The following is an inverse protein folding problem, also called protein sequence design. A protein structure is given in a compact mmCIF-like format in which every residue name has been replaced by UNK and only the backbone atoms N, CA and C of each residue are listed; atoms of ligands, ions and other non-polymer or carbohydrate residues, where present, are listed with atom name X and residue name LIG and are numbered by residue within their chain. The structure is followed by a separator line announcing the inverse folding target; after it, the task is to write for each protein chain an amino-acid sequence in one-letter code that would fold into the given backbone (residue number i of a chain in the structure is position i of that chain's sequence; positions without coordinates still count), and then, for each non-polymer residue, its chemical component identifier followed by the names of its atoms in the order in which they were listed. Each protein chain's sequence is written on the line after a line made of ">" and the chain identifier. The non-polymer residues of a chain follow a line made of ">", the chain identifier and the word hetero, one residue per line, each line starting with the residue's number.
data_IF_008001853054
#
_entry.id   IF_008001853054
#
_cell.length_a   1.000
_cell.length_b   1.000
_cell.length_c   1.000
_cell.angle_alpha   90.00
_cell.angle_beta   90.00
_cell.angle_gamma   90.00
#
_symmetry.space_group_name_H-M   'P 1'
#
loop_
_entity.id
_entity.type
_entity.pdbx_description
1 polymer ?
#
# COMPACT_ATOMS: atom_id res chain seq x y z
N UNK A 1 26.38 -20.67 4.31
CA UNK A 1 26.28 -19.51 3.62
C UNK A 1 24.34 -19.59 3.88
N UNK A 2 23.67 -20.90 3.68
CA UNK A 2 22.05 -20.32 3.69
C UNK A 2 21.56 -20.08 5.10
N UNK A 3 22.33 -19.76 6.22
CA UNK A 3 21.76 -19.28 7.43
C UNK A 3 22.39 -18.03 7.34
N UNK A 4 22.89 -17.64 6.85
CA UNK A 4 23.25 -15.71 7.12
C UNK A 4 22.38 -14.70 6.02
N UNK A 5 21.73 -15.92 4.94
CA UNK A 5 20.81 -15.23 3.44
C UNK A 5 19.51 -15.44 4.17
N UNK A 6 19.22 -16.52 5.21
CA UNK A 6 17.70 -16.52 6.17
C UNK A 6 17.77 -15.32 7.05
N UNK A 7 18.71 -14.97 7.49
CA UNK A 7 18.68 -13.96 9.00
C UNK A 7 18.61 -12.79 8.34
N UNK A 8 19.57 -12.35 7.02
CA UNK A 8 18.99 -11.13 6.28
C UNK A 8 17.70 -11.05 6.11
N UNK A 9 16.64 -12.02 5.24
CA UNK A 9 15.50 -11.83 4.95
C UNK A 9 15.05 -11.25 6.00
N UNK A 10 14.65 -12.42 7.67
CA UNK A 10 14.19 -12.16 8.28
C UNK A 10 14.23 -10.79 9.37
N UNK A 11 15.59 -10.56 9.24
CA UNK A 11 15.89 -8.25 9.32
C UNK A 11 15.41 -7.78 8.92
N UNK A 12 15.61 -7.84 7.42
CA UNK A 12 14.53 -7.10 6.22
C UNK A 12 12.78 -7.29 6.41
N UNK A 13 12.69 -8.48 6.54
CA UNK A 13 11.09 -8.25 7.15
C UNK A 13 10.25 -7.84 7.99
N UNK A 14 11.44 -8.09 9.23
CA UNK A 14 11.08 -7.81 10.38
C UNK A 14 11.44 -5.96 10.22
N UNK A 15 11.98 -5.41 9.87
CA UNK A 15 12.18 -3.94 9.67
C UNK A 15 10.81 -3.22 9.06
N UNK A 16 10.24 -3.94 8.22
CA UNK A 16 9.34 -3.89 6.98
C UNK A 16 8.07 -3.62 8.05
N UNK A 17 8.09 -4.84 8.84
CA UNK A 17 6.92 -5.33 9.72
C UNK A 17 6.75 -4.46 10.53
N UNK A 18 8.10 -3.79 11.48
CA UNK A 18 7.55 -3.13 12.58
C UNK A 18 7.20 -1.12 11.92
N UNK A 19 7.83 -1.17 10.58
CA UNK A 19 7.64 0.27 9.97
C UNK A 19 5.71 0.18 9.82
N UNK A 20 5.25 -0.72 9.16
CA UNK A 20 3.61 -1.34 9.07
C UNK A 20 3.07 -1.55 9.81
N UNK A 21 3.36 -1.92 11.26
CA UNK A 21 2.88 -2.28 12.02
C UNK A 21 1.93 -1.40 13.09
N UNK A 22 0.63 -1.22 13.50
CA UNK A 22 -0.18 -0.27 14.00
C UNK A 22 0.41 0.19 15.63
N UNK A 23 1.01 1.58 15.55
CA UNK A 23 1.85 1.90 16.55
C UNK A 23 0.76 2.17 17.50
N UNK A 24 -0.06 1.82 18.34
CA UNK A 24 -0.24 2.12 19.94
C UNK A 24 0.05 3.38 20.53
N UNK A 25 0.45 3.91 19.58
CA UNK A 25 1.26 5.24 20.21
C UNK A 25 0.63 6.51 19.16
N UNK A 26 -0.25 6.56 18.79
CA UNK A 26 -0.79 8.16 18.61
C UNK A 26 -2.57 7.63 18.98
N UNK A 27 -2.91 8.15 20.12
CA UNK A 27 -3.48 9.27 20.67
C UNK A 27 -2.59 10.52 20.49
N UNK A 28 -3.37 11.57 20.79
CA UNK A 28 -2.49 12.73 20.58
C UNK A 28 -1.64 13.35 19.51
N UNK A 29 -2.13 13.53 17.84
CA UNK A 29 -2.30 14.65 17.00
C UNK A 29 -2.92 14.69 15.87
N UNK A 30 -3.77 15.91 15.34
CA UNK A 30 -5.12 16.04 14.82
C UNK A 30 -4.22 15.79 13.05
N UNK A 31 -5.02 14.84 12.56
CA UNK A 31 -6.31 14.41 11.53
C UNK A 31 -7.11 14.18 11.51
N UNK A 32 -7.68 15.19 11.68
CA UNK A 32 -9.39 15.84 10.99
C UNK A 32 -9.69 14.55 9.60
N UNK A 33 -10.57 13.76 10.11
CA UNK A 33 -11.31 13.18 9.66
C UNK A 33 -10.79 12.43 7.89
N UNK A 34 -10.93 10.89 8.50
CA UNK A 34 -11.33 10.14 7.04
C UNK A 34 -11.59 9.09 7.65
N UNK A 35 -12.98 8.07 7.47
CA UNK A 35 -13.41 7.17 7.39
C UNK A 35 -12.81 5.83 6.77
N UNK A 36 -11.64 5.26 7.38
CA UNK A 36 -11.25 4.44 6.66
C UNK A 36 -9.43 4.36 6.90
N UNK A 37 -8.80 3.32 7.31
CA UNK A 37 -7.71 3.15 7.37
C UNK A 37 -6.61 3.92 6.36
N UNK A 38 -5.72 4.84 6.97
CA UNK A 38 -5.12 5.94 6.05
C UNK A 38 -4.11 5.09 5.21
N UNK A 39 -3.62 4.24 5.66
CA UNK A 39 -2.84 3.04 4.90
C UNK A 39 -3.70 2.53 4.21
N UNK A 40 -4.74 1.71 3.93
CA UNK A 40 -5.59 1.48 2.88
C UNK A 40 -5.65 2.07 1.97
N UNK A 41 -5.99 3.58 2.16
CA UNK A 41 -5.65 4.59 1.24
C UNK A 41 -4.51 4.99 0.62
N UNK A 42 -3.68 4.99 1.15
CA UNK A 42 -2.27 5.22 0.77
C UNK A 42 -1.83 4.81 -0.26
N UNK A 43 -2.44 3.12 -0.26
CA UNK A 43 -1.42 1.84 -0.75
C UNK A 43 -2.37 2.31 -2.11
N UNK A 44 -4.17 1.92 -2.48
CA UNK A 44 -4.47 2.40 -3.08
C UNK A 44 -4.31 3.12 -4.12
N UNK A 45 -3.97 4.48 -3.53
CA UNK A 45 -3.23 5.69 -4.14
C UNK A 45 -1.99 5.35 -5.08
N UNK A 46 -1.04 4.34 -4.36
CA UNK A 46 0.38 4.20 -5.34
C UNK A 46 -0.36 2.91 -6.46
N UNK A 47 -0.62 1.97 -6.11
CA UNK A 47 -1.21 1.02 -6.96
C UNK A 47 -1.52 2.14 -7.99
N UNK A 48 -3.23 2.71 -8.28
CA UNK A 48 -3.22 3.31 -9.44
C UNK A 48 -2.20 4.40 -9.76
N UNK A 49 -1.67 4.58 -9.22
CA UNK A 49 -0.57 5.35 -10.12
C UNK A 49 0.72 4.40 -10.46
N UNK A 50 0.59 3.65 -9.96
CA UNK A 50 1.55 2.44 -10.88
C UNK A 50 1.00 2.36 -12.13
N UNK A 51 -0.36 2.02 -11.79
CA UNK A 51 -0.97 1.14 -13.16
C UNK A 51 -0.88 2.52 -14.44
N UNK A 52 -1.56 3.30 -13.91
CA UNK A 52 -1.63 4.29 -14.82
C UNK A 52 0.09 4.84 -15.26
N UNK A 53 0.82 4.81 -14.66
CA UNK A 53 2.25 5.09 -15.37
C UNK A 53 2.69 3.81 -16.48
N UNK A 54 2.23 2.07 -16.37
CA UNK A 54 2.25 1.31 -17.03
C UNK A 54 1.44 1.44 -18.29
N UNK A 55 0.39 1.28 -18.33
CA UNK A 55 -0.68 1.43 -19.18
C UNK A 55 -1.46 2.54 -19.83
N UNK A 56 -1.38 3.60 -18.94
CA UNK A 56 -1.91 4.73 -19.16
C UNK A 56 -2.97 4.71 -19.11
N UNK A 57 -3.69 4.10 -18.45
CA UNK A 57 -5.32 3.91 -17.95
C UNK A 57 -5.30 4.11 -16.82
N UNK A 58 -6.32 5.09 -16.16
CA UNK A 58 -6.62 5.32 -14.92
C UNK A 58 -7.98 4.01 -14.43
N UNK A 59 -7.68 3.76 -12.99
CA UNK A 59 -8.25 2.33 -12.73
C UNK A 59 -9.53 2.98 -12.23
N UNK A 60 -9.21 3.57 -10.83
CA UNK A 60 -10.38 4.44 -9.78
C UNK A 60 -10.03 6.11 -10.00
N UNK A 61 -11.24 6.99 -10.29
CA UNK A 61 -11.26 8.22 -9.30
C UNK A 61 -11.25 7.73 -8.20
N UNK A 62 -10.27 7.94 -7.28
CA UNK A 62 -10.12 7.95 -5.84
C UNK A 62 -11.28 9.27 -5.49
N UNK A 63 -12.06 9.05 -5.04
CA UNK A 63 -12.86 9.52 -4.27
C UNK A 63 -12.57 10.06 -2.26
N UNK A 64 -11.75 11.28 -2.54
CA UNK A 64 -11.83 11.13 -0.92
C UNK A 64 -12.45 11.43 0.12
N UNK A 65 -14.09 11.15 -0.35
CA UNK A 65 -14.85 10.21 0.99
C UNK A 65 -15.31 9.04 0.89
N UNK A 66 -14.52 7.95 0.38
CA UNK A 66 -14.60 6.49 -0.13
C UNK A 66 -13.64 5.95 1.16
N UNK A 67 -14.42 5.01 1.81
CA UNK A 67 -13.34 4.31 2.49
C UNK A 67 -12.26 3.37 2.12
N UNK A 68 -10.97 3.90 2.35
CA UNK A 68 -9.65 2.77 1.91
C UNK A 68 -9.98 1.47 1.87
N UNK A 69 -10.94 0.88 2.77
CA UNK A 69 -10.70 -0.81 2.52
C UNK A 69 -11.59 -1.22 1.43
N UNK A 70 -12.71 -0.12 1.29
CA UNK A 70 -13.56 -0.75 0.01
C UNK A 70 -12.86 -0.80 -1.56
N UNK A 71 -11.72 0.49 -1.01
CA UNK A 71 -11.11 1.03 -2.65
C UNK A 71 -9.96 -0.18 -3.24
N UNK A 72 -9.48 -0.57 -1.68
CA UNK A 72 -8.44 -1.93 -1.53
C UNK A 72 -9.15 -3.06 -1.79
N UNK A 73 -10.33 -3.41 -1.44
CA UNK A 73 -11.05 -4.46 -2.21
C UNK A 73 -11.34 -4.88 -3.42
N UNK A 74 -11.83 -3.54 -3.95
CA UNK A 74 -12.14 -3.74 -5.48
C UNK A 74 -10.38 -3.52 -6.25
N UNK A 75 -9.85 -2.98 -6.08
CA UNK A 75 -8.20 -2.69 -6.44
C UNK A 75 -7.68 -4.48 -6.30
N UNK A 76 -7.89 -5.31 -5.22
CA UNK A 76 -7.43 -6.36 -5.42
C UNK A 76 -8.11 -7.51 -6.40
N UNK A 77 -9.13 -7.38 -7.16
CA UNK A 77 -9.92 -8.00 -8.30
C UNK A 77 -8.99 -7.60 -9.63
N UNK A 78 -8.16 -6.02 -9.23
CA UNK A 78 -7.35 -6.04 -10.35
C UNK A 78 -5.79 -6.70 -10.45
N UNK A 79 -5.82 -7.93 -11.24
CA UNK A 79 -4.30 -8.54 -10.50
C UNK A 79 -3.40 -7.51 -11.51
N UNK A 80 -3.98 -7.12 -12.89
CA UNK A 80 -2.68 -6.22 -13.85
C UNK A 80 -2.60 -4.91 -13.10
N UNK A 81 -3.43 -4.79 -12.06
CA UNK A 81 -2.74 -3.19 -11.57
C UNK A 81 -1.92 -3.56 -10.24
N UNK A 82 -1.51 -4.20 -9.65
CA UNK A 82 -0.83 -5.24 -8.48
C UNK A 82 0.43 -5.36 -8.97
N UNK A 83 0.23 -6.28 -10.33
CA UNK A 83 1.74 -6.58 -11.08
C UNK A 83 2.38 -5.25 -11.69
N UNK A 84 1.76 -4.09 -12.29
CA UNK A 84 2.66 -2.90 -12.32
C UNK A 84 2.99 -2.36 -10.92
N UNK A 85 2.84 -2.65 -9.95
CA UNK A 85 3.49 -2.36 -8.63
C UNK A 85 4.76 -2.58 -8.12
N UNK A 86 5.30 -3.82 -9.31
CA UNK A 86 6.37 -4.47 -9.61
C UNK A 86 7.22 -4.56 -10.62
N UNK A 87 6.98 -4.00 -11.67
CA UNK A 87 7.32 -3.54 -12.63
C UNK A 87 8.49 -2.32 -12.34
N UNK A 88 9.79 -2.71 -13.04
CA UNK A 88 10.87 -1.49 -12.61
C UNK A 88 10.30 -0.47 -14.55
N UNK A 89 10.19 0.59 -13.60
CA UNK A 89 10.39 2.15 -15.22
C UNK A 89 11.46 1.96 -15.74
N UNK A 90 11.06 1.67 -17.27
CA UNK A 90 12.30 1.56 -18.27
C UNK A 90 12.63 3.45 -18.64
#
# INVERSE_FOLDING_TARGET
>A
MARQYVRSIVGSVQRVAMAIAPSRLNSTLGQKTLPGSPVALTLARWISRSYRFHTGMELLQVDPQASGDTLLKSLWHHTDAIMCCSMKSN
#
